data_IF_237836266657
#
_entry.id   IF_237836266657
#
_cell.length_a   1.000
_cell.length_b   1.000
_cell.length_c   1.000
_cell.angle_alpha   90.00
_cell.angle_beta   90.00
_cell.angle_gamma   90.00
#
_symmetry.space_group_name_H-M   'P 1'
#
loop_
_entity.id
_entity.type
_entity.pdbx_description
1 polymer ?
#
# COMPACT_ATOMS: atom_id res chain seq x y z
N UNK A 1 -3.48 19.92 15.27
CA UNK A 1 -2.36 19.88 16.78
C UNK A 1 -1.71 20.16 16.28
N UNK A 2 -0.76 21.08 17.60
CA UNK A 2 0.83 21.13 17.55
C UNK A 2 1.02 20.20 18.23
N UNK A 3 2.41 19.56 17.49
CA UNK A 3 3.19 19.02 18.41
C UNK A 3 4.87 19.21 17.98
N UNK A 4 5.36 19.12 19.18
CA UNK A 4 7.19 19.09 18.86
C UNK A 4 7.73 17.83 18.61
N UNK A 5 8.49 17.21 18.01
CA UNK A 5 9.30 16.53 18.26
C UNK A 5 10.39 16.52 17.53
N UNK A 6 11.18 15.94 18.27
CA UNK A 6 12.93 15.74 17.61
C UNK A 6 12.91 15.29 16.38
N UNK A 7 13.72 15.36 15.35
CA UNK A 7 13.66 15.03 13.66
C UNK A 7 14.94 14.96 13.35
N UNK A 8 15.76 14.34 13.04
CA UNK A 8 17.00 14.38 12.16
C UNK A 8 16.66 15.09 10.94
N UNK A 9 17.62 16.62 11.02
CA UNK A 9 17.52 17.20 9.68
C UNK A 9 18.03 17.13 8.46
N UNK A 10 19.05 16.17 8.16
CA UNK A 10 19.52 15.44 7.24
C UNK A 10 18.03 14.39 6.42
N UNK A 11 17.79 14.22 7.26
CA UNK A 11 16.93 13.03 6.90
C UNK A 11 15.93 13.39 6.11
N UNK A 12 15.16 14.72 6.98
CA UNK A 12 13.89 15.16 6.63
C UNK A 12 14.40 15.83 5.45
N UNK A 13 15.65 16.40 5.17
CA UNK A 13 15.81 17.07 3.87
C UNK A 13 15.94 16.17 2.91
N UNK A 14 16.30 14.99 3.02
CA UNK A 14 16.51 13.74 2.25
C UNK A 14 14.95 13.64 1.12
N UNK A 15 14.29 13.14 2.54
CA UNK A 15 12.84 13.05 2.26
C UNK A 15 12.06 14.19 1.21
N UNK A 16 12.09 15.39 2.26
CA UNK A 16 11.95 16.54 1.10
C UNK A 16 11.94 16.72 -0.50
N UNK A 17 13.74 16.34 -0.59
CA UNK A 17 14.17 16.22 -1.72
C UNK A 17 13.83 15.27 -2.49
N UNK A 18 13.60 13.68 -1.95
CA UNK A 18 12.89 12.69 -3.12
C UNK A 18 11.31 12.96 -3.04
N UNK A 19 10.55 13.54 -2.25
CA UNK A 19 9.06 13.27 -2.58
C UNK A 19 8.77 14.70 -3.07
N UNK A 20 9.58 15.78 -3.06
CA UNK A 20 9.20 17.13 -4.17
C UNK A 20 8.41 18.16 -2.76
N UNK A 21 8.58 17.40 -1.53
CA UNK A 21 7.93 18.68 -0.66
C UNK A 21 8.05 19.54 -0.14
N UNK A 22 7.48 20.48 -0.60
CA UNK A 22 8.00 22.20 -0.46
C UNK A 22 8.17 22.73 0.95
N UNK A 23 7.59 21.94 1.83
CA UNK A 23 6.83 21.83 3.56
C UNK A 23 7.58 20.80 3.87
N UNK A 24 8.19 21.04 5.15
CA UNK A 24 8.58 20.34 6.48
C UNK A 24 7.58 19.15 6.74
N UNK A 25 6.34 20.29 7.30
CA UNK A 25 4.98 18.98 7.95
C UNK A 25 4.84 18.47 6.22
N UNK A 26 4.84 18.97 5.11
CA UNK A 26 4.57 17.71 3.84
C UNK A 26 5.21 16.61 3.74
N UNK A 27 6.27 16.98 3.81
CA UNK A 27 7.24 15.71 4.31
C UNK A 27 7.25 15.03 5.14
N UNK A 28 6.98 15.33 6.39
CA UNK A 28 6.58 14.29 7.98
C UNK A 28 5.18 13.97 7.42
N UNK A 29 4.01 14.50 6.70
CA UNK A 29 2.89 13.45 6.51
C UNK A 29 2.86 12.67 5.55
N UNK A 30 4.28 12.86 4.45
CA UNK A 30 4.24 11.98 3.69
C UNK A 30 4.82 10.44 4.14
N UNK A 31 5.65 10.77 4.82
CA UNK A 31 6.45 9.69 5.45
C UNK A 31 5.72 8.84 6.32
N UNK A 32 5.14 9.49 7.19
CA UNK A 32 3.64 8.86 7.57
C UNK A 32 2.94 8.11 7.48
N UNK A 33 2.04 8.51 6.20
CA UNK A 33 1.13 7.61 5.25
C UNK A 33 2.10 6.97 4.39
N UNK A 34 3.42 6.63 4.24
CA UNK A 34 4.21 5.65 3.55
C UNK A 34 4.52 4.81 4.92
N UNK A 35 5.12 4.99 5.87
CA UNK A 35 4.98 4.15 6.76
C UNK A 35 3.62 3.40 7.30
N UNK A 36 2.60 4.03 7.22
CA UNK A 36 0.98 3.57 7.62
C UNK A 36 1.28 2.29 6.73
N UNK A 37 1.43 2.20 5.20
CA UNK A 37 0.76 1.55 4.09
C UNK A 37 1.74 0.40 4.27
N UNK A 38 2.99 0.66 4.41
CA UNK A 38 4.07 -0.56 4.75
C UNK A 38 3.69 -1.41 5.65
N UNK A 39 3.25 -1.02 6.87
CA UNK A 39 2.63 -1.31 8.15
C UNK A 39 1.61 -2.23 7.83
N UNK A 40 0.37 -1.86 7.42
CA UNK A 40 -0.43 -2.46 6.91
C UNK A 40 -0.48 -3.33 6.48
N UNK A 41 0.21 -3.31 4.94
CA UNK A 41 1.48 -4.69 4.50
C UNK A 41 1.77 -5.97 5.13
N UNK A 42 2.63 -5.16 6.04
CA UNK A 42 3.28 -6.23 6.44
C UNK A 42 2.50 -7.02 7.70
N UNK A 43 1.57 -5.84 8.50
CA UNK A 43 0.67 -6.93 9.10
C UNK A 43 -0.49 -8.08 8.15
N UNK A 44 -0.84 -7.23 7.40
CA UNK A 44 -1.83 -8.49 6.08
C UNK A 44 -0.88 -9.13 5.99
N UNK A 45 0.33 -9.62 5.46
CA UNK A 45 1.08 -10.64 4.82
C UNK A 45 1.14 -11.51 6.32
N UNK A 46 1.60 -11.01 7.86
CA UNK A 46 2.11 -11.72 8.56
C UNK A 46 0.06 -12.59 9.42
N UNK A 47 -0.51 -11.95 9.13
CA UNK A 47 -1.77 -12.54 9.09
C UNK A 47 -2.47 -13.27 8.11
N UNK A 48 -1.68 -13.60 6.63
CA UNK A 48 -2.06 -14.41 5.95
C UNK A 48 -2.39 -15.67 6.46
N UNK A 49 -3.53 -16.41 6.06
CA UNK A 49 -4.13 -17.60 6.05
C UNK A 49 -2.95 -18.52 5.50
N UNK A 50 -2.35 -19.54 6.35
CA UNK A 50 -1.61 -20.48 5.57
C UNK A 50 -1.48 -21.46 4.17
N UNK A 51 -1.17 -21.62 3.32
CA UNK A 51 -1.64 -22.13 1.99
C UNK A 51 -2.68 -22.83 1.78
N UNK A 52 -2.77 -24.00 2.79
CA UNK A 52 -4.09 -24.83 3.17
C UNK A 52 -5.86 -24.55 3.25
N UNK A 53 -5.60 -23.15 3.66
CA UNK A 53 -6.88 -22.45 3.75
C UNK A 53 -7.34 -21.65 2.63
N UNK A 54 -6.31 -21.85 1.78
CA UNK A 54 -6.78 -21.49 0.41
C UNK A 54 -6.90 -22.75 -0.89
N UNK A 55 -7.15 -23.97 -0.16
CA UNK A 55 -7.21 -24.97 -1.19
C UNK A 55 -8.57 -24.66 -1.39
N UNK A 56 -8.95 -24.73 -2.26
CA UNK A 56 -10.71 -24.81 -3.11
C UNK A 56 -10.93 -23.53 -2.88
N UNK A 57 -10.53 -22.14 -2.44
CA UNK A 57 -11.05 -21.16 -2.05
C UNK A 57 -11.40 -20.56 -3.65
N UNK A 58 -10.50 -21.02 -4.94
CA UNK A 58 -10.79 -20.38 -6.24
C UNK A 58 -11.81 -21.91 -6.65
N UNK A 59 -13.05 -21.68 -7.24
CA UNK A 59 -14.23 -22.81 -8.07
C UNK A 59 -13.49 -23.15 -9.22
N UNK A 60 -13.06 -24.48 -9.03
CA UNK A 60 -12.57 -25.12 -10.20
C UNK A 60 -13.30 -24.43 -12.05
N UNK A 61 -14.35 -24.24 -12.05
CA UNK A 61 -15.39 -23.78 -12.87
C UNK A 61 -14.91 -22.56 -13.37
N UNK A 62 -14.11 -21.61 -12.18
CA UNK A 62 -13.63 -20.10 -12.22
C UNK A 62 -12.74 -19.89 -13.59
N UNK A 63 -13.51 -20.10 -14.84
CA UNK A 63 -12.84 -19.38 -15.79
C UNK A 63 -12.73 -18.04 -16.16
N UNK A 64 -11.65 -16.88 -15.79
CA UNK A 64 -11.33 -15.99 -15.94
C UNK A 64 -11.33 -15.36 -17.40
N UNK A 65 -11.08 -16.39 -18.55
CA UNK A 65 -10.73 -16.27 -19.80
C UNK A 65 -12.12 -15.84 -20.12
N UNK A 66 -13.28 -16.74 -19.82
CA UNK A 66 -14.52 -16.73 -20.32
C UNK A 66 -15.05 -15.39 -19.81
N UNK A 67 -15.07 -14.92 -18.75
CA UNK A 67 -15.41 -13.88 -18.16
C UNK A 67 -14.97 -12.46 -18.76
N UNK A 68 -13.81 -12.74 -18.89
CA UNK A 68 -13.01 -11.55 -20.26
C UNK A 68 -13.52 -11.59 -21.41
N UNK A 69 -13.69 -12.31 -21.77
CA UNK A 69 -14.75 -11.96 -23.06
C UNK A 69 -15.95 -11.49 -23.01
N UNK A 70 -17.11 -12.08 -21.99
CA UNK A 70 -17.74 -11.50 -21.97
C UNK A 70 -18.39 -10.04 -21.64
N UNK A 71 -16.71 -9.37 -21.03
CA UNK A 71 -17.16 -7.66 -20.60
C UNK A 71 -16.61 -7.02 -21.81
N UNK A 72 -16.45 -7.87 -22.71
CA UNK A 72 -15.97 -6.70 -24.16
C UNK A 72 -17.19 -6.03 -24.64
N UNK A 73 -17.77 -5.34 -25.26
CA UNK A 73 -18.59 -5.05 -25.75
C UNK A 73 -19.25 -5.05 -26.83
N UNK A 74 -20.21 -5.76 -26.69
CA UNK A 74 -20.75 -6.56 -27.96
C UNK A 74 -21.01 -5.19 -29.31
N UNK A 75 -20.80 -5.66 -30.97
CA UNK A 75 -20.95 -4.58 -31.48
C UNK A 75 -22.28 -4.14 -31.96
#
# INVERSE_FOLDING_TARGET
>A
MKTTIEIDENLLESVMKLTGAKTRRAAVDYALHAAEKAAKVAHLVREAPPESAFRGAVDDSYNIFSLREQEKPKP
#
